data_IF_913496674284
#
_entry.id   IF_913496674284
#
_cell.length_a   1.000
_cell.length_b   1.000
_cell.length_c   1.000
_cell.angle_alpha   90.00
_cell.angle_beta   90.00
_cell.angle_gamma   90.00
#
_symmetry.space_group_name_H-M   'P 1'
#
loop_
_entity.id
_entity.type
_entity.pdbx_description
1 polymer ?
#
# COMPACT_ATOMS: atom_id res chain seq x y z
N UNK A 1 -6.98 -4.36 8.98
CA UNK A 1 -8.16 -3.90 9.02
C UNK A 1 -8.84 -4.07 7.76
N UNK A 2 -8.74 -4.14 6.82
CA UNK A 2 -9.97 -4.26 5.60
C UNK A 2 -10.17 -5.56 5.82
N UNK A 3 -9.52 -6.79 5.80
CA UNK A 3 -10.66 -8.08 6.39
C UNK A 3 -10.81 -8.19 7.11
N UNK A 4 -10.38 -7.86 8.70
CA UNK A 4 -11.14 -7.84 9.35
C UNK A 4 -12.37 -7.33 9.45
N UNK A 5 -12.15 -5.96 8.91
CA UNK A 5 -14.13 -5.29 8.66
C UNK A 5 -14.67 -5.94 7.97
N UNK A 6 -14.37 -6.97 7.19
CA UNK A 6 -15.33 -8.20 5.78
C UNK A 6 -15.63 -9.49 7.05
N UNK A 7 -14.49 -9.64 8.15
CA UNK A 7 -15.29 -10.59 8.85
C UNK A 7 -15.79 -10.66 9.38
N UNK A 8 -15.96 -9.61 10.56
CA UNK A 8 -16.51 -8.89 11.70
C UNK A 8 -17.42 -8.51 11.32
N UNK A 9 -17.89 -8.21 9.97
CA UNK A 9 -19.80 -7.48 9.53
C UNK A 9 -20.51 -6.24 10.15
N UNK A 10 -21.20 -5.83 9.42
CA UNK A 10 -21.88 -4.53 9.61
C UNK A 10 -22.23 -3.98 10.98
N UNK A 11 -21.73 -3.14 11.46
CA UNK A 11 -22.20 -2.08 13.11
C UNK A 11 -21.44 -2.89 14.43
N UNK A 12 -20.74 -3.99 13.93
CA UNK A 12 -19.54 -4.37 15.04
C UNK A 12 -18.30 -4.11 14.99
N UNK A 13 -18.14 -3.95 16.40
CA UNK A 13 -16.81 -3.02 16.73
C UNK A 13 -15.58 -3.73 16.51
N UNK A 14 -14.57 -3.53 15.42
CA UNK A 14 -13.20 -3.77 15.19
C UNK A 14 -12.65 -2.97 16.12
N UNK A 15 -11.84 -3.85 17.05
CA UNK A 15 -10.16 -3.28 17.92
C UNK A 15 -9.76 -3.20 16.94
N UNK A 16 -9.11 -1.65 17.33
CA UNK A 16 -7.99 -1.27 16.51
C UNK A 16 -6.70 -1.46 17.13
N UNK A 17 -6.09 -1.83 15.98
CA UNK A 17 -4.56 -2.16 17.08
C UNK A 17 -3.54 -1.32 15.73
N UNK A 18 -2.39 -1.59 16.11
CA UNK A 18 -0.91 -0.71 15.50
C UNK A 18 -0.60 -0.82 14.37
N UNK A 19 -1.13 -2.79 13.76
CA UNK A 19 -1.07 -2.58 12.46
C UNK A 19 -1.97 -2.51 11.53
N UNK A 20 -3.48 -1.67 12.22
CA UNK A 20 -4.25 -0.94 11.37
C UNK A 20 -3.16 0.74 11.36
N UNK A 21 -2.79 1.18 11.60
CA UNK A 21 -2.18 2.67 11.51
C UNK A 21 -1.64 2.26 10.14
N UNK A 22 -0.58 1.53 10.30
CA UNK A 22 0.27 1.30 9.45
C UNK A 22 -0.28 0.84 8.28
N UNK A 23 -1.14 -0.31 8.19
CA UNK A 23 -2.10 -0.53 6.60
C UNK A 23 -2.65 0.71 5.97
N UNK A 24 -3.32 1.57 7.16
CA UNK A 24 -3.87 3.06 6.52
C UNK A 24 -2.76 4.09 6.09
N UNK A 25 -1.39 4.25 6.54
CA UNK A 25 -0.64 5.14 5.78
C UNK A 25 -0.17 4.15 4.54
N UNK A 26 -0.13 2.80 4.82
CA UNK A 26 0.45 2.34 3.20
C UNK A 26 -0.80 2.92 2.01
N UNK A 27 -2.15 2.62 2.17
CA UNK A 27 -3.23 2.66 1.25
C UNK A 27 -3.16 3.94 0.99
N UNK A 28 -2.45 4.88 1.77
CA UNK A 28 -2.31 6.61 1.50
C UNK A 28 -1.69 7.13 1.31
N UNK A 29 -0.30 6.06 1.19
CA UNK A 29 0.74 6.50 -0.04
C UNK A 29 0.67 5.60 -1.35
N UNK A 30 0.28 4.62 -1.07
CA UNK A 30 -0.25 3.67 -2.85
C UNK A 30 -0.99 4.44 -3.64
N UNK A 31 -1.86 5.29 -2.88
CA UNK A 31 -3.12 6.08 -3.14
C UNK A 31 -2.61 7.57 -4.04
N UNK A 32 -1.82 7.77 -3.37
CA UNK A 32 -0.94 9.32 -3.65
C UNK A 32 -0.31 9.32 -4.85
N UNK A 33 0.35 7.84 -5.28
CA UNK A 33 1.65 7.47 -6.00
C UNK A 33 0.72 6.91 -7.53
N UNK A 34 -0.30 6.36 -7.23
CA UNK A 34 -1.65 6.17 -8.11
C UNK A 34 -1.77 7.05 -8.79
N UNK A 35 -2.32 7.69 -8.21
CA UNK A 35 -3.27 8.96 -8.36
C UNK A 35 -2.74 10.32 -9.28
N UNK A 36 -1.39 10.43 -8.72
CA UNK A 36 -0.53 11.72 -9.11
C UNK A 36 0.57 11.74 -9.95
N UNK A 37 0.62 12.04 -10.90
CA UNK A 37 2.33 12.13 -11.70
C UNK A 37 3.14 13.04 -11.10
N UNK A 38 2.85 14.41 -10.60
CA UNK A 38 3.95 14.82 -9.47
C UNK A 38 2.88 15.50 -8.67
N UNK A 39 3.50 16.22 -7.34
CA UNK A 39 2.86 16.76 -6.51
C UNK A 39 1.81 17.85 -7.36
N UNK A 40 0.78 18.01 -6.37
CA UNK A 40 -0.46 18.82 -7.09
C UNK A 40 -1.04 18.63 -8.51
N UNK A 41 -0.34 17.56 -9.42
CA UNK A 41 -0.30 17.11 -10.44
C UNK A 41 -1.25 15.96 -10.75
N UNK A 42 -2.52 15.94 -11.02
CA UNK A 42 -3.14 13.86 -11.00
C UNK A 42 -3.13 13.42 -12.32
N UNK A 43 -3.14 12.56 -12.56
CA UNK A 43 -2.76 11.78 -13.82
C UNK A 43 -3.93 12.16 -14.71
N UNK A 44 -3.84 11.68 -15.98
CA UNK A 44 -5.14 11.33 -17.13
C UNK A 44 -5.93 10.23 -15.99
N UNK A 45 -7.15 11.00 -17.04
CA UNK A 45 -8.62 10.21 -16.56
C UNK A 45 -8.09 8.41 -17.62
N UNK A 46 -7.78 9.29 -18.74
CA UNK A 46 -7.02 7.20 -19.08
C UNK A 46 -5.92 7.17 -18.45
N UNK A 47 -5.15 7.12 -18.00
CA UNK A 47 -3.71 6.55 -17.05
C UNK A 47 -5.31 6.08 -15.92
N UNK A 48 -5.51 6.74 -15.15
CA UNK A 48 -6.54 6.28 -13.83
C UNK A 48 -6.92 5.41 -14.82
N UNK A 49 -8.32 5.41 -15.27
CA UNK A 49 -8.93 3.93 -15.74
C UNK A 49 -8.39 2.77 -15.59
N UNK A 50 -6.85 3.09 -16.63
CA UNK A 50 -5.73 1.70 -16.24
C UNK A 50 -5.29 1.33 -15.15
N UNK A 51 -5.29 2.21 -14.11
CA UNK A 51 -5.33 1.47 -13.12
C UNK A 51 -6.36 1.24 -12.22
N UNK A 52 -7.47 2.10 -12.14
CA UNK A 52 -8.53 1.83 -11.15
C UNK A 52 -9.79 0.86 -11.85
N UNK A 53 -10.02 1.00 -13.01
CA UNK A 53 -11.18 0.66 -13.66
C UNK A 53 -11.06 -0.92 -13.65
N UNK A 54 -9.91 -1.50 -13.92
CA UNK A 54 -9.45 -2.47 -13.48
C UNK A 54 -9.20 -2.91 -11.69
N UNK A 55 -9.52 -2.26 -10.90
CA UNK A 55 -9.53 -2.51 -9.26
C UNK A 55 -11.05 -2.23 -8.75
N UNK A 56 -11.45 -1.27 -9.47
CA UNK A 56 -12.67 -0.50 -8.59
C UNK A 56 -14.18 -0.73 -9.22
N UNK A 57 -14.20 -1.36 -10.80
CA UNK A 57 -15.04 -1.40 -11.63
C UNK A 57 -15.31 -3.12 -11.30
N UNK A 58 -14.74 -4.07 -10.47
CA UNK A 58 -15.16 -5.45 -10.11
C UNK A 58 -16.39 -4.95 -8.38
N UNK A 59 -17.27 -6.11 -9.22
CA UNK A 59 -18.14 -5.96 -7.87
C UNK A 59 -17.40 -6.36 -6.17
N UNK A 60 -17.39 -5.33 -5.61
CA UNK A 60 -17.48 -5.28 -4.27
C UNK A 60 -15.38 -4.88 -4.34
N UNK A 61 -15.10 -3.51 -4.32
CA UNK A 61 -14.49 -2.97 -3.99
C UNK A 61 -13.05 -2.81 -2.60
N UNK A 62 -14.17 -3.20 -1.66
CA UNK A 62 -13.04 -3.54 -0.29
C UNK A 62 -12.76 -4.70 -0.23
N UNK A 63 -13.36 -5.74 -1.11
CA UNK A 63 -12.87 -7.31 -1.13
C UNK A 63 -11.34 -7.51 -2.23
N UNK A 64 -11.64 -6.27 -3.59
CA UNK A 64 -10.33 -5.99 -4.49
C UNK A 64 -9.23 -5.41 -3.73
N UNK A 65 -9.32 -4.65 -3.09
CA UNK A 65 -8.47 -3.50 -2.46
C UNK A 65 -7.75 -4.52 -1.55
N UNK A 66 -8.38 -5.59 -0.52
CA UNK A 66 -8.06 -6.67 -0.59
C UNK A 66 -7.11 -7.71 -0.88
N UNK A 67 -7.52 -8.22 -1.72
CA UNK A 67 -7.09 -9.46 -2.28
C UNK A 67 -5.82 -8.93 -3.83
N UNK A 68 -6.10 -7.42 -4.10
CA UNK A 68 -5.29 -6.98 -5.45
C UNK A 68 -3.91 -6.25 -4.83
N UNK A 69 -4.06 -6.20 -3.55
CA UNK A 69 -2.80 -5.92 -2.87
C UNK A 69 -2.28 -6.55 -2.01
N UNK A 70 -3.47 -7.78 -1.84
CA UNK A 70 -2.41 -8.97 -1.14
C UNK A 70 -1.95 -10.42 -1.94
N UNK A 71 -2.02 -10.35 -2.70
CA UNK A 71 -1.25 -11.13 -4.06
C UNK A 71 -0.16 -10.87 -5.05
N UNK A 72 1.18 -10.87 -4.34
CA UNK A 72 2.15 -10.56 -5.14
C UNK A 72 1.93 -10.91 -6.57
N UNK A 73 1.30 -11.36 -7.32
CA UNK A 73 0.90 -11.97 -8.80
C UNK A 73 0.31 -10.11 -9.35
N UNK A 74 -0.62 -9.38 -8.38
CA UNK A 74 -0.80 -8.23 -8.80
C UNK A 74 -0.26 -6.67 -8.39
N UNK A 75 0.46 -6.92 -7.52
CA UNK A 75 1.13 -5.72 -6.80
C UNK A 75 2.17 -5.18 -7.95
N UNK A 76 3.28 -5.66 -8.79
CA UNK A 76 4.03 -5.06 -9.36
C UNK A 76 3.23 -4.71 -10.81
N UNK A 77 2.62 -5.62 -11.56
CA UNK A 77 2.27 -5.26 -12.91
C UNK A 77 1.38 -4.10 -13.02
N UNK A 78 0.66 -3.99 -11.87
CA UNK A 78 -0.79 -2.84 -11.99
C UNK A 78 -0.10 -1.76 -10.39
N UNK A 79 0.55 -1.90 -9.57
CA UNK A 79 0.54 -1.16 -8.94
C UNK A 79 1.87 -0.48 -9.07
N UNK A 80 3.19 -0.68 -9.54
CA UNK A 80 4.54 -0.34 -8.92
C UNK A 80 4.59 0.33 -10.69
N UNK A 81 3.97 -0.42 -11.74
CA UNK A 81 4.30 -0.21 -13.34
C UNK A 81 3.49 1.40 -13.75
N UNK A 82 2.44 1.74 -12.42
CA UNK A 82 1.73 3.03 -12.71
C UNK A 82 2.13 3.66 -11.74
N UNK A 83 3.17 3.67 -11.22
CA UNK A 83 3.97 4.69 -10.56
C UNK A 83 4.38 5.99 -11.31
N UNK A 84 4.67 7.23 -11.16
CA UNK A 84 5.17 7.75 -11.78
C UNK A 84 6.56 7.82 -11.53
N UNK A 85 7.62 8.19 -12.77
CA UNK A 85 9.06 8.36 -12.12
C UNK A 85 9.32 9.34 -11.39
N UNK A 86 8.13 10.63 -10.94
CA UNK A 86 8.43 11.57 -9.80
C UNK A 86 8.78 10.44 -8.62
N UNK A 87 7.67 9.58 -8.19
CA UNK A 87 7.40 8.97 -7.06
C UNK A 87 8.69 7.84 -6.81
N UNK A 88 8.85 7.35 -7.91
CA UNK A 88 10.24 6.34 -8.27
C UNK A 88 10.79 6.46 -6.77
N UNK A 89 11.42 6.97 -6.40
CA UNK A 89 12.39 6.81 -5.12
C UNK A 89 11.61 6.26 -3.93
N UNK A 90 10.31 6.13 -3.86
CA UNK A 90 9.26 5.83 -2.64
C UNK A 90 8.99 4.15 -3.01
N UNK A 91 9.26 3.52 -4.09
CA UNK A 91 8.83 2.32 -4.04
C UNK A 91 9.86 0.95 -3.17
N UNK A 92 10.54 1.79 -2.91
CA UNK A 92 11.59 0.80 -1.82
C UNK A 92 10.67 0.67 -0.57
N UNK A 93 10.20 2.08 0.13
CA UNK A 93 9.41 2.18 1.16
C UNK A 93 8.24 1.66 0.84
N UNK A 94 7.56 1.53 -0.23
CA UNK A 94 6.07 0.84 -0.25
C UNK A 94 5.87 -0.94 -0.46
N UNK A 95 7.55 -1.33 -0.98
CA UNK A 95 7.88 -2.56 -1.29
C UNK A 95 7.93 -3.25 0.32
N UNK A 96 8.47 -2.67 1.26
CA UNK A 96 8.94 -2.90 2.69
C UNK A 96 7.60 -2.78 3.43
N UNK A 97 6.73 -1.96 3.13
CA UNK A 97 5.52 -2.21 4.27
C UNK A 97 4.56 -3.01 3.25
N UNK A 98 4.34 -3.51 2.45
CA UNK A 98 3.83 -4.15 1.55
C UNK A 98 4.44 -5.50 2.28
N UNK A 99 5.52 -5.89 2.43
CA UNK A 99 5.76 -7.22 3.03
C UNK A 99 5.53 -7.11 4.38
N UNK A 100 4.92 -6.55 5.30
CA UNK A 100 5.10 -6.53 6.52
C UNK A 100 3.26 -6.60 6.97
N UNK A 101 2.79 -5.76 6.02
CA UNK A 101 1.11 -5.29 6.33
C UNK A 101 0.59 -6.48 5.21
N UNK A 102 1.08 -7.03 4.03
CA UNK A 102 0.37 -7.52 3.05
C UNK A 102 0.71 -9.23 3.52
N UNK A 103 1.92 -9.60 3.43
CA UNK A 103 2.42 -10.80 3.32
C UNK A 103 2.55 -11.49 4.96
N UNK A 104 1.85 -11.10 5.89
CA UNK A 104 2.14 -12.07 6.94
C UNK A 104 0.67 -13.14 7.44
N UNK A 105 -0.38 -12.88 6.08
CA UNK A 105 -1.43 -13.57 6.46
C UNK A 105 -1.42 -15.14 6.36
N UNK A 106 -0.52 -15.56 7.46
CA UNK A 106 -0.78 -16.88 7.94
C UNK A 106 -1.30 -17.55 8.61
N UNK A 107 -2.69 -18.25 7.94
CA UNK A 107 -3.62 -18.82 8.80
C UNK A 107 -2.92 -20.28 9.71
N UNK A 108 -2.78 -19.50 11.01
CA UNK A 108 -2.11 -20.96 11.80
C UNK A 108 -3.36 -21.45 12.33
N UNK A 109 -3.52 -23.30 11.37
CA UNK A 109 -4.31 -24.14 11.97
C UNK A 109 -4.57 -24.30 13.23
N UNK A 110 -3.56 -23.78 14.34
CA UNK A 110 -3.84 -24.34 15.53
C UNK A 110 -4.21 -23.17 16.36
N UNK A 111 -3.97 -21.74 16.34
CA UNK A 111 -5.03 -20.77 16.72
C UNK A 111 -5.90 -19.78 16.06
N UNK A 112 -6.80 -19.49 16.50
CA UNK A 112 -7.88 -18.48 15.00
C UNK A 112 -7.27 -17.05 15.15
N UNK A 113 -6.30 -17.17 15.76
CA UNK A 113 -5.45 -15.64 15.37
C UNK A 113 -4.44 -15.70 14.91
N UNK A 114 -4.55 -14.03 13.42
CA UNK A 114 -3.65 -13.67 12.80
C UNK A 114 -2.57 -13.15 13.27
N UNK A 115 -1.14 -14.21 12.75
CA UNK A 115 0.08 -14.18 13.38
C UNK A 115 0.77 -12.87 12.07
N UNK A 116 0.93 -11.71 12.62
CA UNK A 116 1.92 -10.81 11.74
C UNK A 116 3.86 -11.79 11.81
N UNK A 117 4.58 -12.03 11.44
CA UNK A 117 5.25 -12.52 10.94
C UNK A 117 6.79 -10.95 11.59
N UNK A 118 6.22 -10.27 11.20
CA UNK A 118 7.62 -8.96 11.27
C UNK A 118 7.16 -7.87 12.20
N UNK A 119 7.31 -7.28 13.04
CA UNK A 119 6.81 -5.80 13.52
C UNK A 119 7.97 -5.30 12.91
N UNK A 120 7.05 -3.83 12.12
CA UNK A 120 7.35 -2.52 11.55
C UNK A 120 7.55 -1.62 12.45
N UNK A 121 8.81 -0.95 12.93
CA UNK A 121 9.17 -0.21 14.00
C UNK A 121 9.38 1.04 13.07
N UNK A 122 9.50 2.03 13.79
CA UNK A 122 9.33 3.58 13.34
C UNK A 122 11.16 3.86 12.52
N UNK A 123 11.87 2.84 14.04
CA UNK A 123 13.47 2.69 13.41
C UNK A 123 13.71 2.37 11.55
N UNK A 124 12.89 1.46 11.17
CA UNK A 124 12.56 0.78 10.61
C UNK A 124 12.41 1.92 9.27
N UNK A 125 11.05 2.49 9.60
CA UNK A 125 10.79 3.43 8.84
C UNK A 125 11.93 4.67 7.95
N UNK A 126 12.47 5.03 9.62
CA UNK A 126 13.12 5.90 9.22
C UNK A 126 14.32 5.69 8.50
N UNK A 127 14.90 4.72 8.58
CA UNK A 127 15.70 3.78 7.60
C UNK A 127 15.11 3.83 6.39
N UNK A 128 14.30 3.29 6.10
CA UNK A 128 14.13 3.60 4.75
C UNK A 128 13.58 4.92 4.23
N UNK A 129 13.30 5.94 4.74
CA UNK A 129 12.97 7.27 4.26
C UNK A 129 14.81 7.93 4.33
N UNK A 130 15.59 7.38 4.99
CA UNK A 130 17.09 7.53 4.80
C UNK A 130 17.49 7.26 3.70
N UNK A 131 17.27 6.02 3.70
CA UNK A 131 18.19 5.04 2.52
C UNK A 131 17.49 6.04 1.09
N UNK A 132 16.24 5.84 1.18
CA UNK A 132 15.45 6.11 -0.30
C UNK A 132 15.86 8.08 -0.50
N UNK A 133 15.87 8.84 0.51
CA UNK A 133 16.27 10.48 0.19
C UNK A 133 17.97 10.50 -0.01
N UNK A 134 18.74 9.11 0.36
CA UNK A 134 19.95 9.59 -0.18
C UNK A 134 20.91 8.73 -1.09
N UNK A 135 19.48 8.34 -2.38
CA UNK A 135 19.55 8.00 -3.78
C UNK A 135 19.15 9.23 -4.27
N UNK A 136 18.60 10.02 -3.67
CA UNK A 136 18.02 10.97 -4.89
C UNK A 136 19.41 12.13 -5.30
N UNK A 137 19.46 12.72 -6.65
CA UNK A 137 20.36 13.74 -6.87
C UNK A 137 20.07 14.63 -6.72
N UNK A 138 20.93 15.94 -6.70
CA UNK A 138 20.77 17.27 -6.39
C UNK A 138 18.96 18.01 -7.03
N UNK A 139 19.09 17.41 -8.12
CA UNK A 139 17.54 17.99 -9.41
C UNK A 139 16.40 17.46 -8.21
N UNK A 140 16.33 16.61 -7.53
CA UNK A 140 15.42 16.15 -7.10
C UNK A 140 15.17 16.82 -6.13
N UNK A 141 15.53 18.16 -5.50
CA UNK A 141 15.35 19.38 -4.77
C UNK A 141 14.85 20.22 -5.11
N UNK A 142 14.89 20.49 -6.48
CA UNK A 142 14.74 21.56 -7.11
C UNK A 142 12.97 21.33 -7.38
N UNK A 143 12.46 22.53 -6.94
CA UNK A 143 10.81 22.39 -7.39
C UNK A 143 10.71 22.32 -8.92
N UNK A 144 9.66 21.72 -9.26
CA UNK A 144 8.96 21.64 -10.06
C UNK A 144 7.73 22.75 -10.55
#
# INVERSE_FOLDING_TARGET
MSAQLVMVGAGQPVVHELHHDLESLFYVLVSICVLLDSPSNLKSEKDLTQCFDKYFNTFEPSMLKSSTIQSDITWVPFILDHISSYFKPIIGLLECLHAVVVVPLFFDKRSDTINHRAVFTHDMFIVNIIEMLSHLGPDAWIPV
#
